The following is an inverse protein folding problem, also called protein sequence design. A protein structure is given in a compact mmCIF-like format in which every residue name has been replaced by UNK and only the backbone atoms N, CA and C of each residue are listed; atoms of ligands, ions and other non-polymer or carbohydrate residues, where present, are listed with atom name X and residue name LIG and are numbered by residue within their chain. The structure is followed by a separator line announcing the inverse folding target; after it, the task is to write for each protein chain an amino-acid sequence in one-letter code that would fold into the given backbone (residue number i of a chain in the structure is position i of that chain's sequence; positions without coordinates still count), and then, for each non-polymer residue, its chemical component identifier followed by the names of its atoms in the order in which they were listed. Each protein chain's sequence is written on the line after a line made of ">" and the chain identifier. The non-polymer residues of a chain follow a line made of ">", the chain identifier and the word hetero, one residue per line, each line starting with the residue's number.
data_IF_096566181835
#
_entry.id   IF_096566181835
#
_cell.length_a   1.000
_cell.length_b   1.000
_cell.length_c   1.000
_cell.angle_alpha   90.00
_cell.angle_beta   90.00
_cell.angle_gamma   90.00
#
_symmetry.space_group_name_H-M   'P 1'
#
loop_
_entity.id
_entity.type
_entity.pdbx_description
1 polymer ?
#
# COMPACT_ATOMS: atom_id res chain seq x y z
N UNK A 1 6.36 30.53 20.91
CA UNK A 1 7.09 31.46 19.94
C UNK A 1 6.57 32.87 20.63
N UNK A 2 6.33 33.04 21.82
CA UNK A 2 6.54 34.48 21.84
C UNK A 2 8.16 34.54 22.68
N UNK A 3 9.09 33.93 23.14
CA UNK A 3 10.45 33.15 23.24
C UNK A 3 11.39 33.94 21.98
N UNK A 4 10.83 33.08 21.05
CA UNK A 4 11.23 33.30 19.29
C UNK A 4 11.70 34.91 18.99
N UNK A 5 10.10 35.57 19.03
CA UNK A 5 9.59 36.61 18.79
C UNK A 5 10.14 38.14 19.38
N UNK A 6 10.77 37.30 20.65
CA UNK A 6 11.16 38.44 21.85
C UNK A 6 12.85 38.81 21.49
N UNK A 7 13.19 37.56 20.85
CA UNK A 7 14.80 37.14 20.02
C UNK A 7 14.61 37.97 19.15
N UNK A 8 14.10 37.95 18.20
CA UNK A 8 14.20 39.10 17.16
C UNK A 8 14.21 40.25 17.14
N UNK A 9 12.82 40.71 18.09
CA UNK A 9 12.90 42.32 18.52
C UNK A 9 14.54 42.24 19.41
N UNK A 10 15.54 41.25 20.01
CA UNK A 10 16.42 41.89 20.73
C UNK A 10 17.68 41.98 19.42
N UNK A 11 17.38 41.11 18.18
CA UNK A 11 18.44 41.01 17.13
C UNK A 11 18.18 42.29 16.09
N UNK A 12 16.99 43.06 16.35
CA UNK A 12 17.16 44.39 15.42
C UNK A 12 16.42 43.85 13.84
N UNK A 13 15.85 42.48 13.60
CA UNK A 13 15.08 42.27 12.12
C UNK A 13 14.54 43.50 11.49
N UNK A 14 14.84 43.35 10.43
CA UNK A 14 13.62 44.54 9.34
C UNK A 14 12.16 44.42 9.84
N UNK A 15 11.71 46.09 9.99
CA UNK A 15 10.14 46.03 10.02
C UNK A 15 9.42 44.99 9.37
N UNK A 16 9.32 44.75 8.02
CA UNK A 16 8.46 43.54 7.33
C UNK A 16 7.98 42.45 7.97
N UNK A 17 9.74 41.56 8.40
CA UNK A 17 9.52 40.36 9.41
C UNK A 17 8.76 40.88 10.27
N UNK A 18 9.11 41.50 11.17
CA UNK A 18 8.49 41.58 12.61
C UNK A 18 7.07 42.14 12.18
N UNK A 19 6.61 42.60 11.70
CA UNK A 19 5.47 42.93 11.32
C UNK A 19 4.13 41.50 10.69
N UNK A 20 5.04 40.84 9.77
CA UNK A 20 4.40 39.03 9.84
C UNK A 20 4.37 38.17 10.89
N UNK A 21 5.37 38.48 11.64
CA UNK A 21 5.44 37.42 12.64
C UNK A 21 5.13 38.44 14.29
N UNK A 22 4.34 39.38 14.04
CA UNK A 22 3.52 39.84 14.80
C UNK A 22 1.67 39.64 14.49
N UNK A 23 1.37 39.52 12.85
CA UNK A 23 0.50 38.91 12.86
C UNK A 23 -0.04 37.36 12.84
N UNK A 24 1.32 36.70 13.60
CA UNK A 24 0.84 35.43 13.66
C UNK A 24 1.01 35.23 14.92
N UNK A 25 1.52 35.77 16.03
CA UNK A 25 1.64 35.99 17.48
C UNK A 25 0.15 36.46 17.74
N UNK A 26 -0.37 37.90 17.74
CA UNK A 26 -1.26 39.17 18.09
C UNK A 26 -2.73 37.88 17.67
N UNK A 27 -3.10 36.72 18.50
CA UNK A 27 -4.15 36.16 18.54
C UNK A 27 -5.61 37.45 18.87
N UNK A 28 -5.99 38.56 18.51
CA UNK A 28 -7.10 39.21 19.28
C UNK A 28 -8.28 38.45 18.36
N UNK A 29 -9.05 38.02 19.00
CA UNK A 29 -10.25 37.58 19.38
C UNK A 29 -11.13 37.30 18.10
N UNK A 30 -10.51 37.49 16.82
CA UNK A 30 -11.04 36.94 15.48
C UNK A 30 -10.26 36.24 14.49
N UNK A 31 -9.32 36.20 14.98
CA UNK A 31 -8.03 36.01 13.67
C UNK A 31 -7.05 34.86 14.38
N UNK A 32 -7.48 33.77 15.05
CA UNK A 32 -6.44 32.76 15.71
C UNK A 32 -5.98 31.99 14.56
N UNK A 33 -5.45 32.31 13.47
CA UNK A 33 -4.61 31.40 12.36
C UNK A 33 -3.56 31.40 12.84
N UNK A 34 -2.71 31.91 14.00
CA UNK A 34 -1.55 31.46 14.19
C UNK A 34 -1.84 29.65 14.66
N UNK A 35 -2.46 29.93 16.13
CA UNK A 35 -3.33 28.27 16.93
C UNK A 35 -3.90 26.92 15.39
N UNK A 36 -4.62 27.63 14.70
CA UNK A 36 -5.06 27.22 13.32
C UNK A 36 -3.98 26.81 12.67
N UNK A 37 -3.17 27.23 12.08
CA UNK A 37 -1.65 26.42 10.97
C UNK A 37 -0.95 25.85 11.84
N UNK A 38 -0.76 25.79 13.38
CA UNK A 38 -0.15 24.90 14.24
C UNK A 38 -1.00 24.02 14.26
N UNK A 39 -1.98 23.68 14.47
CA UNK A 39 -2.62 22.80 14.58
C UNK A 39 -3.07 21.99 13.39
N UNK A 40 -3.27 22.80 12.54
CA UNK A 40 -3.49 22.01 10.55
C UNK A 40 -1.66 21.52 10.12
N UNK A 41 -0.75 21.84 11.00
CA UNK A 41 0.71 21.71 10.76
C UNK A 41 0.83 19.94 11.70
N UNK A 42 0.65 20.26 12.81
CA UNK A 42 0.32 19.06 13.55
C UNK A 42 -0.35 17.74 12.78
N UNK A 43 -1.35 18.17 12.64
CA UNK A 43 -2.25 17.23 11.71
C UNK A 43 -1.99 16.50 10.77
N UNK A 44 -1.38 17.40 9.72
CA UNK A 44 -0.57 17.29 8.21
C UNK A 44 0.71 16.11 8.76
N UNK A 45 1.93 16.32 9.81
CA UNK A 45 2.69 15.71 10.14
C UNK A 45 2.39 14.53 10.43
N UNK A 46 1.68 14.41 11.51
CA UNK A 46 1.01 13.07 11.97
C UNK A 46 0.92 11.88 10.86
N UNK A 47 0.08 12.42 10.10
CA UNK A 47 -0.81 11.86 8.90
C UNK A 47 0.47 11.60 7.60
N UNK A 48 1.72 12.03 7.42
CA UNK A 48 2.69 12.01 6.80
C UNK A 48 3.39 10.77 7.19
N UNK A 49 3.67 11.06 8.90
CA UNK A 49 4.41 9.98 9.07
C UNK A 49 3.49 8.62 9.17
N UNK A 50 2.32 8.74 9.58
CA UNK A 50 1.37 7.46 9.30
C UNK A 50 1.56 7.00 7.79
N UNK A 51 1.41 8.04 6.96
CA UNK A 51 1.66 7.37 5.34
C UNK A 51 2.56 7.03 4.91
N UNK A 52 3.86 7.88 5.93
CA UNK A 52 5.23 6.74 5.27
C UNK A 52 5.76 5.64 5.81
N UNK A 53 5.08 5.24 7.08
CA UNK A 53 5.14 3.92 7.57
C UNK A 53 4.34 3.00 6.95
N UNK A 54 3.14 3.04 6.09
CA UNK A 54 2.35 2.24 5.47
C UNK A 54 3.41 2.37 3.94
N UNK A 55 3.85 3.51 3.58
CA UNK A 55 4.94 3.23 2.55
C UNK A 55 5.52 1.86 2.47
N UNK A 56 6.08 1.97 3.75
CA UNK A 56 7.58 1.32 4.11
C UNK A 56 7.08 -0.13 4.42
N UNK A 57 5.70 -0.97 4.76
CA UNK A 57 5.07 -2.02 4.89
C UNK A 57 4.07 -1.97 3.46
N UNK A 58 3.86 -1.41 3.04
CA UNK A 58 3.66 -1.44 1.54
C UNK A 58 4.56 -2.51 0.93
N UNK A 59 6.02 -1.57 0.52
CA UNK A 59 6.93 -2.39 0.13
C UNK A 59 7.45 -3.51 0.43
N UNK A 60 7.57 -3.93 2.05
CA UNK A 60 7.55 -5.09 2.65
C UNK A 60 6.82 -5.81 2.04
N UNK A 61 5.07 -5.54 2.34
CA UNK A 61 4.11 -6.41 1.70
C UNK A 61 4.59 -7.29 0.18
N UNK A 62 4.99 -6.41 -0.82
CA UNK A 62 5.25 -6.63 -2.04
C UNK A 62 6.24 -7.41 -2.42
N UNK A 63 6.72 -7.88 -1.38
CA UNK A 63 8.47 -8.77 -1.79
C UNK A 63 7.59 -9.66 -1.20
N UNK A 64 6.66 -9.82 0.26
CA UNK A 64 6.81 -11.32 0.79
C UNK A 64 5.11 -12.07 0.29
N UNK A 65 4.35 -11.20 0.60
CA UNK A 65 3.09 -11.36 -0.64
C UNK A 65 2.05 -10.46 -1.08
N UNK A 66 2.10 -10.07 -2.35
CA UNK A 66 1.79 -8.80 -3.39
C UNK A 66 0.28 -8.64 -3.04
N UNK A 67 -0.70 -9.79 -2.58
CA UNK A 67 -2.15 -9.06 -2.16
C UNK A 67 -2.08 -8.63 -0.92
N UNK A 68 -1.73 -8.82 -0.45
CA UNK A 68 -1.64 -7.54 0.89
C UNK A 68 -0.75 -6.03 0.24
N UNK A 69 0.02 -6.57 -0.20
CA UNK A 69 0.97 -5.21 -0.23
C UNK A 69 -0.52 -4.23 -1.52
N UNK A 70 -1.24 -4.76 -1.87
CA UNK A 70 -1.55 -3.87 -3.10
C UNK A 70 -3.42 -3.06 -2.44
N UNK A 71 -3.30 -4.19 -1.12
CA UNK A 71 -4.30 -4.02 -0.59
C UNK A 71 -3.25 -2.66 0.37
N UNK A 72 -2.54 -2.89 1.12
CA UNK A 72 -1.68 -1.15 1.70
C UNK A 72 -1.52 -0.47 0.97
N UNK A 73 -1.00 -0.41 -0.55
CA UNK A 73 -0.98 0.61 -1.27
C UNK A 73 -2.29 1.46 -1.81
N UNK A 74 -3.45 0.64 -1.83
CA UNK A 74 -4.36 1.44 -1.89
C UNK A 74 -4.73 2.40 -0.73
N UNK A 75 -4.57 1.53 0.46
CA UNK A 75 -4.94 2.16 1.48
C UNK A 75 -3.80 3.17 1.94
N UNK A 76 -2.77 3.47 1.91
CA UNK A 76 -1.47 4.55 1.65
C UNK A 76 -2.12 5.67 0.86
N UNK A 77 -2.22 5.56 -0.23
CA UNK A 77 -2.82 6.56 -1.52
C UNK A 77 -4.44 6.91 -0.58
N UNK A 78 -5.13 6.20 -0.14
CA UNK A 78 -6.07 7.08 0.45
C UNK A 78 -6.09 7.80 1.40
N UNK A 79 -5.08 7.48 2.57
CA UNK A 79 -4.28 8.21 3.80
C UNK A 79 -3.82 9.13 2.81
N UNK A 80 -3.07 9.40 1.87
CA UNK A 80 -2.32 10.67 1.35
C UNK A 80 -3.36 11.66 0.66
N UNK A 81 -4.47 11.17 0.24
CA UNK A 81 -5.26 12.46 0.07
C UNK A 81 -6.15 12.78 1.30
N UNK A 82 -6.49 11.81 1.95
CA UNK A 82 -7.03 11.94 3.18
C UNK A 82 -6.55 12.96 4.39
N UNK A 83 -5.31 13.01 3.97
CA UNK A 83 -4.43 14.09 4.83
C UNK A 83 -4.50 15.53 3.76
N UNK A 84 -4.37 15.72 2.92
CA UNK A 84 -4.25 16.72 1.88
C UNK A 84 -6.02 17.27 2.01
N UNK A 85 -7.23 16.46 2.03
CA UNK A 85 -8.30 16.77 2.10
C UNK A 85 -8.52 17.32 3.90
N UNK A 86 -8.05 16.54 4.84
CA UNK A 86 -7.62 17.12 6.39
C UNK A 86 -7.17 18.53 6.18
N UNK A 87 -6.32 18.67 5.93
CA UNK A 87 -5.10 19.67 5.81
C UNK A 87 -6.23 21.39 5.28
N UNK A 88 -7.36 20.62 4.14
CA UNK A 88 -7.72 21.69 3.39
C UNK A 88 -9.01 22.21 4.49
N UNK A 89 -9.51 21.53 5.07
CA UNK A 89 -10.48 21.63 5.64
C UNK A 89 -10.22 22.10 7.74
N UNK A 90 -8.95 21.88 7.83
CA UNK A 90 -8.31 22.57 8.96
C UNK A 90 -8.30 23.77 8.89
N UNK A 91 -7.63 24.54 7.73
CA UNK A 91 -7.54 25.74 7.36
C UNK A 91 -8.77 26.61 7.07
N UNK A 92 -8.35 27.70 8.14
CA UNK A 92 -9.97 28.82 8.25
C UNK A 92 -10.04 29.04 6.78
N UNK A 93 -11.22 29.15 6.20
CA UNK A 93 -11.82 29.34 4.61
C UNK A 93 -11.86 31.19 4.67
N UNK A 94 -11.18 32.11 5.47
CA UNK A 94 -10.98 33.16 5.68
C UNK A 94 -10.03 33.64 4.90
N UNK A 95 -9.69 34.48 3.92
CA UNK A 95 -8.29 34.45 3.14
C UNK A 95 -7.49 35.33 3.89
N UNK A 96 -6.11 34.72 4.86
CA UNK A 96 -5.46 35.68 5.47
C UNK A 96 -4.69 36.51 4.51
N UNK A 97 -5.43 37.91 4.72
CA UNK A 97 -5.20 39.26 3.96
C UNK A 97 -3.95 39.81 4.59
N UNK A 98 -2.77 39.92 4.80
CA UNK A 98 -1.62 40.46 5.27
C UNK A 98 -1.63 41.69 5.03
N UNK A 99 -2.22 43.12 5.15
CA UNK A 99 -1.85 44.10 4.68
C UNK A 99 -0.45 44.91 5.34
N UNK A 100 0.49 45.15 4.61
CA UNK A 100 1.76 45.33 4.23
C UNK A 100 2.14 46.95 4.16
N UNK A 101 1.42 47.73 4.48
CA UNK A 101 1.54 48.95 4.29
C UNK A 101 1.05 49.39 3.08
N UNK A 102 1.01 49.13 1.75
CA UNK A 102 0.20 49.02 0.79
C UNK A 102 0.20 48.15 -0.29
N UNK A 103 0.74 46.43 0.06
CA UNK A 103 0.75 45.71 -0.63
C UNK A 103 -0.31 44.36 -0.03
N UNK A 104 -1.03 44.06 -0.44
CA UNK A 104 -2.04 42.52 -0.36
C UNK A 104 -0.68 41.35 -0.34
N UNK A 105 -1.03 40.44 0.77
CA UNK A 105 -0.12 38.99 -0.08
C UNK A 105 -1.13 38.01 0.62
N UNK A 106 -1.54 37.58 -0.59
CA UNK A 106 -2.49 35.93 -0.50
C UNK A 106 -1.39 35.18 -0.68
N UNK A 107 -1.84 34.20 0.04
CA UNK A 107 -1.54 32.82 0.56
C UNK A 107 -2.10 31.77 -0.23
N UNK A 108 -1.08 31.49 -1.40
CA UNK A 108 -1.80 30.26 -2.40
C UNK A 108 -1.01 29.00 -1.81
N UNK A 109 -1.86 27.96 -1.81
CA UNK A 109 -1.15 26.29 -1.65
C UNK A 109 0.06 26.09 -2.95
N UNK A 110 0.97 25.76 -1.60
CA UNK A 110 2.50 25.89 -2.00
C UNK A 110 2.47 24.46 -3.39
N UNK A 111 3.77 24.19 -3.94
CA UNK A 111 4.07 23.13 -4.84
C UNK A 111 3.74 21.70 -3.57
N UNK A 112 3.82 21.71 -2.98
CA UNK A 112 4.33 20.52 -1.79
C UNK A 112 2.60 20.20 -1.77
N UNK A 113 1.74 21.17 -2.02
CA UNK A 113 0.64 20.49 -1.40
C UNK A 113 -0.05 19.40 -2.99
N UNK A 114 0.13 19.98 -3.94
CA UNK A 114 -0.04 19.53 -5.07
C UNK A 114 0.80 18.05 -5.52
N UNK A 115 2.10 18.08 -4.93
CA UNK A 115 2.86 16.54 -4.57
C UNK A 115 2.59 15.47 -4.34
N UNK A 116 1.92 16.30 -2.60
CA UNK A 116 1.05 15.05 -2.10
C UNK A 116 -0.14 14.38 -2.54
N UNK A 117 -0.99 15.24 -3.20
CA UNK A 117 -2.41 15.00 -4.00
C UNK A 117 -2.00 14.23 -5.43
N UNK A 118 -1.10 14.68 -6.42
CA UNK A 118 -0.54 13.90 -7.17
C UNK A 118 -0.42 12.60 -7.00
N UNK A 119 0.74 12.14 -5.87
CA UNK A 119 1.21 11.27 -5.69
C UNK A 119 0.10 10.43 -4.77
N UNK A 120 -0.38 10.58 -3.98
CA UNK A 120 -2.05 10.00 -3.44
C UNK A 120 -2.92 9.24 -4.36
N UNK A 121 -3.05 10.07 -5.59
CA UNK A 121 -3.87 9.88 -6.58
C UNK A 121 -3.61 8.30 -7.64
N UNK A 122 -2.14 8.73 -7.86
CA UNK A 122 -1.54 8.00 -8.18
C UNK A 122 -1.11 6.32 -7.69
N UNK A 123 -1.23 6.53 -6.20
CA UNK A 123 -0.64 5.16 -5.19
C UNK A 123 -2.46 4.54 -5.51
N UNK A 124 -3.72 5.00 -5.65
CA UNK A 124 -4.82 4.78 -5.63
C UNK A 124 -5.42 4.52 -6.97
N UNK A 125 -4.89 4.94 -7.74
CA UNK A 125 -5.13 4.16 -9.13
C UNK A 125 -4.44 3.11 -9.74
N UNK A 126 -2.72 2.97 -8.95
CA UNK A 126 -2.17 1.47 -9.77
C UNK A 126 -2.81 0.81 -8.75
N UNK A 127 -2.80 1.03 -7.75
CA UNK A 127 -3.43 -0.06 -6.16
C UNK A 127 -5.00 -0.57 -6.97
N UNK A 128 -6.07 -0.02 -7.31
CA UNK A 128 -6.81 0.19 -7.83
C UNK A 128 -7.34 -0.83 -9.79
N UNK A 129 -6.01 -0.35 -10.49
CA UNK A 129 -5.83 -1.34 -11.40
C UNK A 129 -5.13 -2.94 -10.82
N UNK A 130 -4.17 -2.42 -10.32
CA UNK A 130 -3.93 -3.80 -10.04
C UNK A 130 -5.25 -5.10 -9.00
N UNK A 131 -5.77 -4.22 -7.93
CA UNK A 131 -6.76 -5.06 -7.34
C UNK A 131 -8.01 -5.25 -8.33
N UNK A 132 -8.04 -4.36 -9.56
CA UNK A 132 -8.98 -5.09 -10.67
C UNK A 132 -8.70 -6.28 -11.86
N UNK A 133 -7.39 -6.30 -11.43
CA UNK A 133 -6.65 -7.36 -12.75
C UNK A 133 -6.76 -8.83 -11.64
N UNK A 134 -6.21 -8.13 -10.42
CA UNK A 134 -6.56 -9.58 -9.58
C UNK A 134 -8.08 -9.87 -9.20
N UNK A 135 -9.02 -9.33 -9.30
CA UNK A 135 -10.68 -9.94 -9.32
C UNK A 135 -10.76 -10.73 -10.71
N UNK A 136 -10.21 -10.10 -11.65
CA UNK A 136 -10.38 -10.42 -13.52
C UNK A 136 -9.70 -11.89 -13.33
N UNK A 137 -8.70 -11.92 -13.07
CA UNK A 137 -7.67 -13.30 -13.49
C UNK A 137 -7.16 -13.66 -11.64
N UNK A 138 -8.01 -14.61 -10.94
CA UNK A 138 -7.56 -14.70 -9.53
C UNK A 138 -6.59 -15.90 -9.60
N UNK A 139 -6.74 -17.16 -11.24
CA UNK A 139 -6.16 -17.89 -10.97
C UNK A 139 -4.42 -17.68 -12.11
N UNK A 140 -4.46 -16.52 -12.59
CA UNK A 140 -3.41 -16.14 -13.27
C UNK A 140 -2.34 -14.99 -12.03
N UNK A 141 -2.61 -14.71 -11.68
CA UNK A 141 -1.99 -14.02 -10.57
C UNK A 141 -1.00 -14.56 -9.36
N UNK A 142 -1.93 -15.52 -8.73
CA UNK A 142 -1.37 -16.74 -8.04
C UNK A 142 -0.38 -16.86 -8.83
N UNK A 143 -0.16 -17.28 -10.23
CA UNK A 143 0.61 -18.58 -11.43
C UNK A 143 2.00 -17.48 -11.40
N UNK A 144 1.68 -15.92 -11.47
CA UNK A 144 3.02 -15.01 -11.72
C UNK A 144 4.03 -14.63 -10.80
N UNK A 145 3.30 -14.81 -8.99
CA UNK A 145 4.16 -14.23 -8.17
C UNK A 145 4.41 -15.69 -7.12
N UNK A 146 3.77 -16.53 -7.19
CA UNK A 146 4.17 -17.96 -6.85
C UNK A 146 5.08 -18.47 -7.82
N UNK A 147 6.31 -17.64 -7.72
CA UNK A 147 7.51 -18.25 -8.22
C UNK A 147 7.89 -19.57 -7.62
N UNK A 148 7.62 -20.53 -8.64
CA UNK A 148 7.58 -22.29 -8.07
C UNK A 148 6.65 -23.08 -7.56
N UNK A 149 5.65 -23.26 -7.59
CA UNK A 149 4.88 -24.63 -6.85
C UNK A 149 4.68 -25.76 -8.45
N UNK A 150 5.33 -25.76 -9.66
CA UNK A 150 6.21 -26.82 -9.91
C UNK A 150 7.05 -28.29 -9.35
N UNK A 151 7.08 -27.75 -7.86
CA UNK A 151 7.84 -28.83 -7.22
C UNK A 151 6.90 -30.12 -6.99
N UNK A 152 7.34 -30.99 -7.03
CA UNK A 152 7.34 -32.58 -7.23
C UNK A 152 6.05 -33.25 -5.74
N UNK A 153 5.60 -31.95 -5.27
CA UNK A 153 4.72 -32.64 -4.06
C UNK A 153 3.43 -31.96 -3.91
N UNK A 154 3.02 -30.89 -5.57
CA UNK A 154 1.86 -30.72 -5.29
C UNK A 154 0.46 -31.47 -5.39
N UNK A 155 -0.41 -31.41 -4.81
CA UNK A 155 -1.72 -32.47 -4.50
C UNK A 155 -1.80 -33.40 -5.33
N UNK A 156 -2.32 -32.38 -6.55
CA UNK A 156 -3.29 -32.93 -7.41
C UNK A 156 -2.30 -33.84 -8.03
N UNK A 157 -0.87 -33.78 -8.40
CA UNK A 157 0.05 -34.79 -8.81
C UNK A 157 0.85 -35.99 -8.15
N UNK A 158 0.26 -35.62 -6.97
CA UNK A 158 0.59 -36.85 -5.82
C UNK A 158 -0.69 -37.70 -5.94
N UNK A 159 -2.01 -37.06 -5.93
CA UNK A 159 -3.22 -38.15 -6.87
C UNK A 159 -3.08 -38.22 -7.88
N UNK A 160 -2.29 -38.18 -8.66
CA UNK A 160 -2.67 -38.32 -9.67
C UNK A 160 -1.44 -39.77 -10.31
N UNK A 161 -0.26 -39.40 -9.40
CA UNK A 161 0.57 -40.23 -9.67
C UNK A 161 -0.40 -42.08 -9.10
N UNK A 162 -0.62 -41.38 -7.62
CA UNK A 162 -1.12 -42.16 -6.95
C UNK A 162 -1.89 -43.09 -7.92
N UNK A 163 -2.81 -42.53 -8.59
CA UNK A 163 -3.79 -43.28 -9.62
C UNK A 163 -3.23 -43.90 -10.44
N UNK A 164 -2.17 -43.48 -10.95
CA UNK A 164 -1.56 -44.13 -12.23
C UNK A 164 -0.86 -45.65 -11.67
N UNK A 165 -0.24 -45.27 -10.49
CA UNK A 165 0.55 -46.61 -10.22
C UNK A 165 -0.68 -47.22 -9.63
N UNK A 166 -1.86 -47.07 -9.02
CA UNK A 166 -2.33 -48.51 -8.70
C UNK A 166 -3.57 -48.98 -10.02
N UNK A 167 -3.49 -48.05 -11.02
CA UNK A 167 -3.89 -48.63 -12.21
C UNK A 167 -2.71 -49.44 -12.88
N UNK A 168 -1.56 -49.25 -13.02
CA UNK A 168 -0.53 -49.99 -13.55
C UNK A 168 -0.01 -51.26 -12.09
N UNK A 169 -0.20 -51.36 -11.10
CA UNK A 169 -0.30 -52.58 -9.90
C UNK A 169 -1.25 -53.29 -10.46
N UNK A 170 -2.94 -53.16 -10.48
CA UNK A 170 -3.89 -53.75 -10.88
C UNK A 170 -3.52 -54.43 -12.52
N UNK A 171 -3.18 -53.36 -13.22
CA UNK A 171 -3.01 -54.53 -14.56
C UNK A 171 -1.95 -55.17 -14.32
N UNK A 172 -0.74 -55.19 -13.97
CA UNK A 172 0.31 -56.03 -13.55
C UNK A 172 -0.18 -57.33 -13.03
N UNK A 173 -1.63 -56.84 -12.02
CA UNK A 173 -1.46 -58.15 -11.01
C UNK A 173 -2.67 -59.14 -12.08
N UNK A 174 -3.28 -58.28 -12.60
CA UNK A 174 -4.13 -58.98 -13.73
C UNK A 174 -3.42 -59.89 -15.03
N UNK A 175 -2.43 -59.32 -15.41
CA UNK A 175 -1.46 -60.27 -16.32
C UNK A 175 -0.86 -61.41 -16.02
N UNK A 176 -0.64 -61.16 -14.71
CA UNK A 176 0.07 -62.22 -13.58
C UNK A 176 -1.41 -63.11 -13.25
N UNK A 177 -2.25 -63.05 -13.52
CA UNK A 177 -3.41 -63.97 -13.55
C UNK A 177 -4.20 -64.63 -14.61
N UNK A 178 -3.64 -64.81 -15.35
CA UNK A 178 -3.75 -64.56 -16.64
C UNK A 178 -3.14 -65.81 -17.74
N UNK A 179 -2.53 -66.20 -17.13
CA UNK A 179 -1.90 -67.99 -17.10
C UNK A 179 -3.03 -68.61 -17.11
N UNK A 180 -3.56 -69.63 -18.36
CA UNK A 180 -4.16 -70.66 -18.57
C UNK A 180 -3.86 -71.30 -17.67
N UNK A 181 -4.00 -72.33 -16.34
CA UNK A 181 -4.41 -73.36 -15.99
C UNK A 181 -5.66 -73.69 -17.27
N UNK A 182 -5.19 -75.00 -17.45
CA UNK A 182 -5.91 -75.91 -18.40
C UNK A 182 -5.05 -76.97 -20.02
N UNK A 183 -4.21 -78.14 -19.12
CA UNK A 183 -4.48 -79.31 -19.12
C UNK A 183 -4.43 -79.87 -20.72
N UNK A 184 -2.91 -80.60 -21.00
CA UNK A 184 -3.28 -82.02 -21.73
C UNK A 184 -2.00 -83.14 -20.99
N UNK A 185 -2.64 -83.51 -19.83
CA UNK A 185 -2.57 -84.77 -20.12
C UNK A 185 -1.64 -86.45 -20.86
N UNK A 186 -1.05 -86.47 -20.19
CA UNK A 186 0.48 -87.32 -20.40
C UNK A 186 0.80 -88.30 -19.28
N UNK A 187 0.11 -89.24 -19.43
CA UNK A 187 1.11 -90.50 -17.86
C UNK A 187 1.99 -90.88 -18.61
N UNK A 188 2.62 -91.54 -17.59
CA UNK A 188 3.69 -92.71 -17.35
C UNK A 188 5.10 -92.60 -18.38
N UNK A 189 6.01 -92.76 -17.93
CA UNK A 189 7.44 -93.79 -17.96
C UNK A 189 8.15 -93.01 -17.20
N UNK A 190 8.81 -93.79 -16.20
CA UNK A 190 9.63 -95.31 -15.79
C UNK A 190 11.02 -94.83 -16.74
N UNK A 191 12.18 -94.24 -16.04
CA UNK A 191 13.41 -95.02 -15.43
C UNK A 191 14.28 -94.46 -14.63
#
# INVERSE_FOLDING_TARGET
>A
MGNSFREALSRGLPFPILTVAEYFNTGQEGLSWGGQYRTAGYFAIIMLWTAFALWLLMNLMLIVVPRYGTMLMTVCGLLLIGTVCGYLKLLPENPLVIHIESSIVDFHLGWCYWLVFTAGCICVLSGAIITTVEIVFPNSFSTILEVDYDTPYDRHIIIEDSHGRRYQKKRFSNSKLEEPSGISLGSRILR
#
